data_IF_813764075723
#
_entry.id   IF_813764075723
#
_cell.length_a   1.000
_cell.length_b   1.000
_cell.length_c   1.000
_cell.angle_alpha   90.00
_cell.angle_beta   90.00
_cell.angle_gamma   90.00
#
_symmetry.space_group_name_H-M   'P 1'
#
loop_
_entity.id
_entity.type
_entity.pdbx_description
1 polymer ?
#
# COMPACT_ATOMS: atom_id res chain seq x y z
N UNK A 1 5.29 -25.11 -4.85
CA UNK A 1 5.21 -24.88 -5.85
C UNK A 1 5.04 -23.02 -5.81
N UNK A 2 4.96 -22.36 -7.43
CA UNK A 2 4.29 -20.96 -6.68
C UNK A 2 3.05 -20.42 -5.78
N UNK A 3 2.49 -21.44 -6.48
CA UNK A 3 1.19 -21.48 -5.48
C UNK A 3 0.88 -21.08 -3.82
N UNK A 4 1.86 -21.80 -3.50
CA UNK A 4 2.48 -21.98 -2.34
C UNK A 4 2.88 -21.00 -1.54
N UNK A 5 3.93 -20.21 -2.79
CA UNK A 5 4.58 -18.77 -2.11
C UNK A 5 3.30 -17.92 -2.53
N UNK A 6 2.42 -17.91 -3.06
CA UNK A 6 1.53 -16.73 -3.40
C UNK A 6 0.09 -16.94 -2.53
N UNK A 7 0.44 -18.17 -1.43
CA UNK A 7 -1.16 -17.85 -0.57
C UNK A 7 -0.76 -17.04 0.69
N UNK A 8 -2.33 -16.62 0.81
CA UNK A 8 -2.91 -15.62 1.76
C UNK A 8 -2.31 -14.04 0.42
N UNK A 9 -1.75 -14.24 -0.74
CA UNK A 9 -1.96 -12.60 -1.48
C UNK A 9 -3.22 -12.35 -1.40
N UNK A 10 -3.26 -10.84 -0.70
CA UNK A 10 -4.44 -9.91 -0.72
C UNK A 10 -4.47 -9.41 -2.37
N UNK A 11 -5.22 -9.12 -3.18
CA UNK A 11 -5.15 -8.11 -4.24
C UNK A 11 -6.75 -7.37 -3.70
N UNK A 12 -6.40 -6.74 -5.07
CA UNK A 12 -8.18 -6.16 -5.96
C UNK A 12 -7.91 -6.61 -7.05
N UNK A 13 -9.36 -6.90 -7.49
CA UNK A 13 -9.45 -6.98 -8.80
C UNK A 13 -10.20 -5.73 -9.30
N UNK A 14 -9.58 -5.19 -10.16
CA UNK A 14 -10.24 -4.16 -11.17
C UNK A 14 -11.29 -4.81 -12.03
N UNK A 15 -12.76 -4.85 -11.23
CA UNK A 15 -13.68 -5.25 -12.59
C UNK A 15 -13.49 -5.25 -14.10
N UNK A 16 -12.36 -5.87 -14.67
CA UNK A 16 -12.45 -6.17 -15.89
C UNK A 16 -13.87 -5.89 -16.46
N UNK A 17 -14.40 -5.31 -17.09
CA UNK A 17 -15.45 -5.34 -17.68
C UNK A 17 -15.53 -6.74 -18.79
N UNK A 18 -15.69 -7.97 -18.36
CA UNK A 18 -15.52 -9.41 -19.03
C UNK A 18 -16.55 -9.19 -20.69
N UNK A 19 -17.30 -8.27 -20.64
CA UNK A 19 -18.16 -7.90 -21.92
C UNK A 19 -18.44 -6.30 -22.80
N UNK A 20 -17.84 -5.99 -23.58
CA UNK A 20 -18.09 -4.65 -24.66
C UNK A 20 -19.59 -4.89 -25.64
N UNK A 21 -19.61 -3.51 -25.04
CA UNK A 21 -20.60 -3.43 -26.51
C UNK A 21 -20.28 -4.35 -27.81
N UNK A 22 -21.13 -5.35 -27.91
CA UNK A 22 -21.14 -5.95 -29.39
C UNK A 22 -20.84 -4.74 -30.91
N UNK A 23 -21.80 -3.85 -31.07
CA UNK A 23 -21.92 -2.95 -31.76
C UNK A 23 -20.28 -2.41 -31.86
N UNK A 24 -20.06 -2.07 -30.57
CA UNK A 24 -18.75 -0.95 -30.90
C UNK A 24 -17.41 -1.87 -30.95
N UNK A 25 -17.46 -3.44 -30.81
CA UNK A 25 -16.89 -4.18 -30.89
C UNK A 25 -16.26 -4.33 -32.78
N UNK A 26 -17.63 -4.55 -33.19
CA UNK A 26 -17.92 -4.70 -34.89
C UNK A 26 -17.49 -3.65 -35.19
N UNK A 27 -17.78 -2.51 -35.10
CA UNK A 27 -17.08 -0.98 -35.42
C UNK A 27 -15.96 -1.37 -35.79
N UNK A 28 -15.04 -2.00 -34.38
CA UNK A 28 -13.71 -1.71 -34.67
C UNK A 28 -12.88 -2.54 -35.35
N UNK A 29 -13.49 -3.53 -34.95
CA UNK A 29 -12.66 -5.10 -36.28
C UNK A 29 -12.74 -4.62 -37.54
N UNK A 30 -14.19 -4.06 -38.38
CA UNK A 30 -14.68 -3.28 -39.41
C UNK A 30 -13.98 -2.58 -40.15
N UNK A 31 -13.10 -1.81 -39.13
CA UNK A 31 -12.13 -0.66 -39.80
C UNK A 31 -11.18 -1.46 -40.66
N UNK A 32 -11.02 -0.24 -41.92
CA UNK A 32 -9.53 -0.41 -42.97
C UNK A 32 -9.27 0.96 -43.14
N UNK A 33 -8.34 0.42 -43.76
CA UNK A 33 -7.75 1.91 -44.64
C UNK A 33 -8.69 2.57 -45.31
N UNK A 34 -9.39 1.67 -46.31
CA UNK A 34 -10.05 2.05 -47.45
C UNK A 34 -11.25 3.29 -46.22
N UNK A 35 -12.14 2.74 -45.32
CA UNK A 35 -13.09 3.24 -44.83
C UNK A 35 -13.00 4.20 -43.93
N UNK A 36 -11.86 4.20 -43.51
CA UNK A 36 -11.30 4.88 -41.97
C UNK A 36 -10.30 6.29 -42.50
N UNK A 37 -10.47 6.99 -43.33
CA UNK A 37 -10.04 7.94 -43.89
C UNK A 37 -10.18 9.54 -42.93
N UNK A 38 -10.78 9.22 -41.52
CA UNK A 38 -11.16 10.80 -40.84
C UNK A 38 -9.75 10.45 -40.09
N UNK A 39 -8.59 8.91 -39.54
CA UNK A 39 -8.01 9.21 -38.72
C UNK A 39 -6.51 8.99 -39.48
N UNK A 40 -6.01 9.87 -39.78
CA UNK A 40 -4.50 10.14 -40.58
C UNK A 40 -3.24 8.97 -39.81
N UNK A 41 -3.78 8.64 -38.62
CA UNK A 41 -2.57 7.49 -38.22
C UNK A 41 -3.02 6.31 -38.24
N UNK A 42 -4.14 5.76 -39.13
CA UNK A 42 -5.08 4.74 -39.29
C UNK A 42 -3.96 3.61 -40.40
N UNK A 43 -3.49 4.42 -41.20
CA UNK A 43 -2.63 3.56 -42.18
C UNK A 43 -1.97 3.06 -41.58
N UNK A 44 -1.20 3.85 -41.05
CA UNK A 44 0.52 3.49 -40.58
C UNK A 44 0.12 2.59 -39.32
N UNK A 45 -0.79 2.68 -38.65
CA UNK A 45 -1.12 1.92 -37.42
C UNK A 45 -1.67 0.21 -38.05
N UNK A 46 -2.38 0.30 -39.60
CA UNK A 46 -2.38 -0.97 -40.08
C UNK A 46 -1.08 -1.66 -40.66
N UNK A 47 -0.29 -0.66 -41.11
CA UNK A 47 1.27 -1.17 -42.18
C UNK A 47 2.05 -1.97 -40.73
N UNK A 48 2.07 -1.16 -39.36
CA UNK A 48 2.90 -1.82 -38.11
C UNK A 48 2.25 -3.12 -37.70
N UNK A 49 0.99 -3.15 -37.65
CA UNK A 49 0.30 -4.12 -36.86
C UNK A 49 0.02 -5.24 -37.89
N UNK A 50 0.15 -5.20 -38.91
CA UNK A 50 0.05 -6.63 -39.76
C UNK A 50 1.77 -6.59 -41.08
N UNK A 51 3.02 -5.97 -40.37
CA UNK A 51 3.94 -5.70 -41.00
C UNK A 51 4.07 -5.74 -42.34
N UNK A 52 2.92 -4.88 -43.23
CA UNK A 52 2.87 -4.68 -44.47
C UNK A 52 2.81 -3.07 -44.96
N UNK A 53 2.88 -2.98 -46.41
CA UNK A 53 2.86 -1.68 -46.80
C UNK A 53 1.73 -1.37 -47.92
N UNK A 54 0.99 -0.19 -47.77
CA UNK A 54 0.21 -0.18 -49.01
C UNK A 54 0.27 0.81 -50.08
N UNK A 55 1.73 1.10 -50.35
CA UNK A 55 2.24 1.46 -51.33
C UNK A 55 2.82 0.58 -52.19
N UNK A 56 2.29 0.42 -53.81
CA UNK A 56 2.85 -0.19 -54.53
C UNK A 56 4.88 -0.21 -54.49
N UNK A 57 5.21 0.82 -54.14
CA UNK A 57 6.47 1.34 -54.93
C UNK A 57 7.03 0.45 -53.81
N UNK A 58 7.23 -1.18 -54.41
CA UNK A 58 8.09 -2.19 -54.12
C UNK A 58 9.42 -2.22 -54.00
N UNK A 59 10.05 -1.79 -52.98
CA UNK A 59 11.58 -1.60 -52.78
C UNK A 59 11.48 -2.06 -51.30
N UNK A 60 10.52 -1.80 -50.70
CA UNK A 60 10.51 -1.93 -49.35
C UNK A 60 9.43 -3.07 -48.55
N UNK A 61 8.90 -4.04 -49.03
CA UNK A 61 7.99 -5.17 -48.37
C UNK A 61 6.73 -5.56 -48.88
N UNK A 62 6.32 -6.21 -48.03
CA UNK A 62 5.07 -7.37 -48.79
C UNK A 62 3.92 -6.25 -48.26
N UNK A 63 3.03 -6.30 -49.63
CA UNK A 63 1.83 -5.60 -49.59
C UNK A 63 1.22 -5.89 -48.98
N UNK A 64 -0.30 -5.11 -48.00
CA UNK A 64 -1.27 -5.71 -47.43
C UNK A 64 -2.33 -6.34 -47.38
N UNK A 65 -2.37 -7.43 -46.96
CA UNK A 65 -3.82 -8.29 -47.58
C UNK A 65 -5.16 -7.39 -47.05
N UNK A 66 -6.17 -7.80 -48.55
CA UNK A 66 -7.52 -7.01 -48.37
C UNK A 66 -7.86 -7.90 -46.99
N UNK A 67 -7.81 -9.02 -46.87
CA UNK A 67 -8.52 -10.16 -45.67
C UNK A 67 -7.66 -9.72 -44.30
N UNK A 68 -7.10 -8.84 -44.03
CA UNK A 68 -6.17 -8.49 -43.10
C UNK A 68 -7.74 -7.42 -41.83
N UNK A 69 -7.62 -8.33 -40.90
CA UNK A 69 -8.89 -8.30 -39.90
C UNK A 69 -8.29 -7.80 -38.52
N UNK A 70 -8.21 -6.59 -37.93
CA UNK A 70 -7.86 -6.52 -36.72
C UNK A 70 -8.91 -7.59 -35.85
N UNK A 71 -7.61 -8.04 -34.57
CA UNK A 71 -8.71 -8.65 -34.16
C UNK A 71 -8.35 -8.69 -32.52
N UNK A 72 -8.80 -8.87 -31.41
CA UNK A 72 -8.88 -8.46 -30.06
C UNK A 72 -8.44 -9.90 -29.41
N UNK A 73 -7.53 -10.94 -29.17
CA UNK A 73 -6.92 -12.09 -28.10
C UNK A 73 -7.28 -11.99 -26.98
N UNK A 74 -7.10 -10.45 -26.50
CA UNK A 74 -7.36 -10.57 -25.00
C UNK A 74 -7.90 -9.22 -24.65
N UNK A 75 -9.39 -10.00 -24.27
CA UNK A 75 -9.90 -9.10 -24.06
C UNK A 75 -9.49 -7.80 -22.48
N UNK A 76 -9.27 -8.74 -21.71
CA UNK A 76 -8.92 -7.80 -20.05
C UNK A 76 -8.09 -6.68 -20.78
N UNK A 77 -6.94 -6.92 -21.38
CA UNK A 77 -6.19 -5.82 -21.94
C UNK A 77 -6.14 -4.55 -22.33
N UNK A 78 -7.92 -4.70 -23.16
CA UNK A 78 -8.53 -3.67 -24.09
C UNK A 78 -9.75 -2.88 -23.43
N UNK A 79 -10.52 -3.67 -22.52
CA UNK A 79 -11.87 -3.68 -22.60
C UNK A 79 -11.52 -2.63 -21.46
N UNK A 80 -10.81 -2.30 -20.31
CA UNK A 80 -10.45 -1.43 -19.62
C UNK A 80 -10.04 0.22 -20.05
N UNK A 81 -9.15 0.35 -20.97
CA UNK A 81 -9.17 1.52 -21.74
C UNK A 81 -10.28 1.91 -22.54
N UNK A 82 -10.67 1.14 -23.22
CA UNK A 82 -11.66 1.28 -23.66
C UNK A 82 -13.32 2.12 -23.39
N UNK A 83 -13.41 1.07 -22.20
CA UNK A 83 -14.50 1.64 -21.23
C UNK A 83 -14.31 2.73 -20.66
N UNK A 84 -12.66 3.40 -20.14
CA UNK A 84 -12.55 4.69 -19.77
C UNK A 84 -13.14 5.81 -20.50
N UNK A 85 -12.08 5.25 -21.58
CA UNK A 85 -12.44 6.59 -22.77
C UNK A 85 -13.83 6.85 -23.05
N UNK A 86 -14.41 6.18 -23.14
CA UNK A 86 -15.96 5.79 -23.36
C UNK A 86 -17.07 6.79 -22.52
N UNK A 87 -16.91 6.06 -21.27
CA UNK A 87 -17.25 6.83 -19.97
C UNK A 87 -16.65 8.61 -20.08
N UNK A 88 -15.56 8.82 -20.06
CA UNK A 88 -15.08 10.17 -20.01
C UNK A 88 -15.89 11.06 -21.21
N UNK A 89 -15.95 10.48 -22.75
CA UNK A 89 -16.59 11.18 -23.49
C UNK A 89 -18.36 11.31 -23.12
N UNK A 90 -18.99 10.46 -22.56
CA UNK A 90 -20.19 10.09 -22.20
C UNK A 90 -20.66 11.12 -21.25
N UNK A 91 -19.76 11.26 -20.24
CA UNK A 91 -19.63 11.84 -18.82
C UNK A 91 -19.68 13.88 -19.24
N UNK A 92 -18.92 13.97 -20.68
CA UNK A 92 -19.30 15.22 -21.01
C UNK A 92 -20.44 15.23 -21.78
N UNK A 93 -20.60 14.20 -22.47
CA UNK A 93 -22.01 14.28 -23.19
C UNK A 93 -23.34 14.36 -22.43
N UNK A 94 -23.62 13.74 -21.91
CA UNK A 94 -24.49 13.65 -20.71
C UNK A 94 -24.58 14.99 -19.78
N UNK A 95 -23.62 15.71 -19.26
CA UNK A 95 -23.32 16.89 -18.81
C UNK A 95 -23.87 18.28 -19.66
N UNK A 96 -23.34 18.05 -21.23
CA UNK A 96 -23.94 19.24 -21.69
C UNK A 96 -25.13 18.80 -21.75
N UNK A 97 -25.46 17.67 -22.35
CA UNK A 97 -27.33 17.69 -22.46
C UNK A 97 -28.00 18.14 -21.31
N UNK A 98 -27.78 17.70 -20.17
CA UNK A 98 -28.32 18.15 -18.63
C UNK A 98 -28.11 19.95 -18.41
N UNK A 99 -26.65 20.59 -18.68
CA UNK A 99 -26.57 21.84 -18.88
C UNK A 99 -27.70 22.82 -19.74
N UNK A 100 -27.81 21.91 -21.10
CA UNK A 100 -28.63 22.18 -21.92
C UNK A 100 -30.27 21.94 -21.88
N UNK A 101 -30.25 21.30 -21.39
CA UNK A 101 -32.07 21.16 -20.87
C UNK A 101 -32.06 22.06 -19.80
N UNK A 102 -31.33 22.21 -18.89
CA UNK A 102 -31.34 23.20 -17.63
C UNK A 102 -31.25 24.55 -17.73
N UNK A 103 -30.72 25.20 -19.56
CA UNK A 103 -30.18 26.46 -19.53
C UNK A 103 -31.22 26.83 -20.63
N UNK A 104 -31.16 26.16 -21.69
CA UNK A 104 -31.95 26.47 -22.99
C UNK A 104 -33.46 25.23 -22.55
N UNK A 105 -33.57 25.17 -21.87
CA UNK A 105 -35.39 24.59 -22.18
C UNK A 105 -35.93 24.03 -23.08
N UNK A 106 -34.83 22.95 -23.13
CA UNK A 106 -35.03 21.85 -24.61
C UNK A 106 -35.11 22.61 -25.97
N UNK A 107 -34.96 23.70 -26.00
CA UNK A 107 -34.54 24.46 -27.12
C UNK A 107 -33.56 24.04 -27.90
N UNK A 108 -34.20 23.64 -29.04
CA UNK A 108 -32.61 23.42 -30.35
C UNK A 108 -31.63 24.46 -30.67
N UNK A 109 -30.56 23.99 -30.51
CA UNK A 109 -29.22 24.36 -30.69
C UNK A 109 -28.62 25.13 -29.23
N UNK A 110 -27.49 25.96 -29.10
CA UNK A 110 -27.30 26.73 -28.13
C UNK A 110 -27.28 28.01 -27.64
N UNK A 111 -28.28 27.91 -26.95
CA UNK A 111 -28.56 29.40 -26.18
C UNK A 111 -27.57 30.19 -25.46
N UNK A 112 -28.23 31.75 -25.59
CA UNK A 112 -27.39 32.61 -24.87
C UNK A 112 -26.72 32.24 -23.53
N UNK A 113 -27.96 31.74 -22.40
CA UNK A 113 -27.55 31.11 -21.35
C UNK A 113 -26.29 30.57 -20.95
N UNK A 114 -26.45 29.18 -22.19
CA UNK A 114 -25.16 28.04 -22.07
C UNK A 114 -24.41 28.98 -22.91
N UNK A 115 -23.89 29.26 -23.78
CA UNK A 115 -22.84 29.81 -24.36
C UNK A 115 -22.07 30.57 -23.38
N UNK A 116 -22.54 31.69 -22.44
CA UNK A 116 -22.19 32.61 -21.49
C UNK A 116 -21.79 31.66 -19.78
N UNK A 117 -22.09 30.54 -20.03
CA UNK A 117 -21.85 29.37 -19.07
C UNK A 117 -20.37 29.38 -18.89
N UNK A 118 -19.74 29.56 -17.59
CA UNK A 118 -18.31 29.45 -17.27
C UNK A 118 -17.90 27.53 -17.40
N UNK A 119 -16.86 27.17 -17.70
CA UNK A 119 -16.29 26.07 -18.38
C UNK A 119 -15.87 25.32 -16.62
N UNK A 120 -16.21 26.05 -15.45
CA UNK A 120 -15.99 25.70 -13.92
C UNK A 120 -17.60 24.83 -13.61
N UNK A 121 -18.48 26.17 -13.63
CA UNK A 121 -19.88 25.52 -13.49
C UNK A 121 -20.41 24.57 -14.56
N UNK A 122 -20.17 24.44 -15.55
CA UNK A 122 -20.51 23.12 -16.58
C UNK A 122 -20.03 21.85 -16.10
N UNK A 123 -18.43 22.18 -15.49
CA UNK A 123 -17.80 21.08 -14.77
C UNK A 123 -18.32 20.36 -13.90
N UNK A 124 -18.94 21.14 -12.67
CA UNK A 124 -18.83 21.08 -11.49
C UNK A 124 -20.17 20.69 -11.11
N UNK A 125 -20.83 21.41 -11.95
CA UNK A 125 -22.60 21.24 -11.79
C UNK A 125 -23.22 20.00 -12.65
N UNK A 126 -22.90 19.92 -13.73
CA UNK A 126 -23.05 19.59 -14.83
C UNK A 126 -22.31 17.67 -15.01
N UNK A 127 -21.20 18.12 -15.41
CA UNK A 127 -20.01 16.46 -15.58
C UNK A 127 -19.99 15.81 -14.36
N UNK A 128 -19.47 16.57 -13.25
CA UNK A 128 -19.43 15.52 -11.96
C UNK A 128 -20.76 14.89 -11.30
N UNK A 129 -21.71 15.35 -12.20
CA UNK A 129 -23.37 14.84 -11.39
C UNK A 129 -23.75 14.00 -12.49
N UNK A 130 -22.88 13.39 -13.03
CA UNK A 130 -23.92 12.83 -14.70
C UNK A 130 -23.97 11.09 -13.64
N UNK A 131 -24.86 10.36 -14.14
CA UNK A 131 -25.31 9.12 -13.71
C UNK A 131 -25.49 8.32 -15.01
N UNK A 132 -25.03 7.18 -15.75
CA UNK A 132 -25.67 6.78 -17.20
C UNK A 132 -25.15 5.64 -16.79
N UNK A 133 -25.45 4.22 -17.99
CA UNK A 133 -24.97 3.07 -17.91
C UNK A 133 -23.69 3.05 -19.24
N UNK A 134 -22.90 2.81 -18.87
CA UNK A 134 -21.89 2.76 -19.50
C UNK A 134 -21.66 1.37 -20.66
N UNK A 135 -20.71 1.28 -21.12
CA UNK A 135 -20.45 0.32 -22.55
C UNK A 135 -20.74 -1.25 -22.49
N UNK A 136 -20.22 -1.32 -21.03
CA UNK A 136 -20.08 -2.73 -20.29
C UNK A 136 -21.42 -2.92 -19.60
N UNK A 137 -22.76 -1.90 -19.27
CA UNK A 137 -24.03 -1.72 -18.77
C UNK A 137 -23.64 -1.53 -17.36
N UNK A 138 -22.14 -0.78 -16.91
CA UNK A 138 -22.34 -0.92 -15.37
C UNK A 138 -22.96 0.71 -15.18
N UNK A 139 -22.79 0.86 -14.00
CA UNK A 139 -23.82 2.26 -13.65
C UNK A 139 -22.39 3.31 -13.47
N UNK A 140 -21.88 4.24 -14.08
CA UNK A 140 -21.37 4.75 -14.08
C UNK A 140 -21.85 6.34 -13.15
N UNK A 141 -20.83 6.92 -12.59
CA UNK A 141 -20.90 8.31 -11.81
C UNK A 141 -19.73 8.77 -11.28
N UNK A 142 -19.69 9.41 -10.57
CA UNK A 142 -18.63 9.99 -9.56
C UNK A 142 -18.80 10.33 -8.03
N UNK A 143 -18.34 10.16 -7.38
CA UNK A 143 -17.85 9.96 -6.05
C UNK A 143 -16.66 10.94 -5.03
N UNK A 144 -17.30 11.97 -4.97
CA UNK A 144 -16.08 13.03 -4.27
C UNK A 144 -15.19 13.56 -5.26
N UNK A 145 -15.35 13.58 -6.63
CA UNK A 145 -15.02 14.25 -7.84
C UNK A 145 -13.77 12.78 -8.14
N UNK A 146 -14.15 11.96 -7.73
CA UNK A 146 -13.48 10.46 -8.32
C UNK A 146 -14.28 9.75 -9.17
N UNK A 147 -14.24 8.87 -9.77
CA UNK A 147 -15.04 7.51 -10.42
C UNK A 147 -15.31 6.65 -9.27
N UNK A 148 -16.94 6.97 -9.14
CA UNK A 148 -17.07 5.72 -8.58
C UNK A 148 -17.13 4.41 -8.67
N UNK A 149 -15.69 3.63 -7.96
CA UNK A 149 -15.48 2.34 -8.87
C UNK A 149 -15.83 1.18 -7.34
N UNK A 150 -16.64 0.53 -7.71
CA UNK A 150 -16.78 -1.10 -7.48
C UNK A 150 -15.46 -2.11 -7.23
N UNK A 151 -14.84 -2.15 -6.12
CA UNK A 151 -13.94 -2.97 -6.32
C UNK A 151 -13.82 -4.60 -5.16
N UNK A 152 -13.70 -5.88 -5.64
CA UNK A 152 -13.80 -7.08 -4.94
C UNK A 152 -11.96 -7.04 -4.59
N UNK A 153 -11.89 -7.21 -2.94
CA UNK A 153 -11.30 -7.50 -2.58
C UNK A 153 -10.99 -8.91 -2.66
N UNK A 154 -9.73 -9.40 -2.89
CA UNK A 154 -9.45 -10.97 -3.22
C UNK A 154 -8.76 -11.39 -2.34
N UNK A 155 -8.57 -13.05 -1.90
CA UNK A 155 -7.53 -13.13 -1.06
C UNK A 155 -7.01 -14.88 -2.14
N UNK A 156 -6.03 -15.09 -2.30
CA UNK A 156 -5.43 -16.30 -2.51
C UNK A 156 -5.52 -17.51 -1.52
N UNK A 157 -6.39 -18.37 -1.58
CA UNK A 157 -6.44 -19.35 -0.71
C UNK A 157 -6.31 -20.67 -1.15
N UNK A 158 -5.67 -21.28 -0.19
CA UNK A 158 -5.70 -23.06 -0.26
C UNK A 158 -7.06 -23.84 -0.07
N UNK A 159 -7.87 -23.98 -0.52
CA UNK A 159 -8.77 -25.04 -0.08
C UNK A 159 -9.04 -26.08 -0.75
N UNK A 160 -9.46 -27.55 0.67
CA UNK A 160 -9.57 -28.49 -0.19
C UNK A 160 -8.22 -29.46 -1.08
N UNK A 161 -7.12 -28.68 -1.16
CA UNK A 161 -5.86 -29.03 -1.59
C UNK A 161 -6.00 -27.85 -3.12
N UNK A 162 -6.70 -27.27 -3.55
CA UNK A 162 -6.67 -26.61 -4.58
C UNK A 162 -6.68 -25.00 -4.15
N UNK A 163 -5.22 -24.26 -5.13
CA UNK A 163 -5.37 -23.05 -4.69
C UNK A 163 -6.59 -22.21 -5.46
N UNK A 164 -6.63 -20.95 -4.72
CA UNK A 164 -8.34 -20.20 -5.70
C UNK A 164 -7.93 -19.01 -5.32
N UNK A 165 -8.48 -17.96 -6.30
CA UNK A 165 -9.27 -16.64 -4.89
C UNK A 165 -10.46 -16.41 -5.13
N UNK A 166 -10.49 -15.85 -3.46
CA UNK A 166 -11.73 -16.09 -2.87
C UNK A 166 -11.99 -14.65 -2.22
N UNK A 167 -13.08 -14.01 -2.78
CA UNK A 167 -13.65 -12.72 -2.39
C UNK A 167 -13.78 -12.70 -0.76
N UNK A 168 -12.62 -11.35 -0.20
CA UNK A 168 -12.85 -11.75 1.45
C UNK A 168 -13.16 -9.96 1.36
N UNK A 169 -13.53 -9.51 1.06
CA UNK A 169 -14.26 -8.06 0.97
C UNK A 169 -14.46 -7.39 -0.20
N UNK A 170 -15.37 -5.90 0.12
CA UNK A 170 -15.21 -4.92 -1.19
C UNK A 170 -15.29 -3.48 -1.36
N UNK A 171 -14.48 -2.91 -1.55
CA UNK A 171 -13.97 -1.52 -1.93
C UNK A 171 -15.07 -0.85 -2.26
N UNK A 172 -15.75 0.11 -1.82
CA UNK A 172 -16.53 0.32 -2.41
C UNK A 172 -16.49 2.50 -1.92
N UNK A 173 -16.54 3.44 -3.03
CA UNK A 173 -16.51 5.01 -2.29
C UNK A 173 -15.58 5.04 -1.18
N UNK A 174 -14.39 5.11 -1.40
CA UNK A 174 -13.83 5.11 -0.51
C UNK A 174 -13.45 4.31 1.31
N UNK A 175 -13.97 3.17 0.80
CA UNK A 175 -14.93 2.77 2.30
C UNK A 175 -14.65 1.06 1.90
N UNK A 176 -13.50 0.08 2.67
CA UNK A 176 -13.62 -1.39 2.90
C UNK A 176 -14.87 -2.20 3.54
N UNK A 177 -15.14 -2.18 3.00
CA UNK A 177 -16.55 -3.30 3.60
C UNK A 177 -16.48 -4.58 3.92
N UNK A 178 -17.09 -5.15 4.62
CA UNK A 178 -17.32 -6.96 4.68
C UNK A 178 -15.71 -7.50 4.81
N UNK A 179 -14.62 -6.92 5.00
CA UNK A 179 -13.27 -7.33 4.70
C UNK A 179 -13.29 -8.32 5.90
N UNK A 180 -12.98 -9.81 5.31
CA UNK A 180 -12.69 -10.47 6.66
C UNK A 180 -11.57 -11.40 5.92
N UNK A 181 -10.11 -11.68 6.46
CA UNK A 181 -8.89 -12.73 6.08
C UNK A 181 -9.59 -14.15 6.34
N UNK A 182 -9.33 -15.13 5.54
CA UNK A 182 -9.16 -16.22 6.09
C UNK A 182 -7.94 -16.37 6.59
N UNK A 183 -7.72 -16.83 7.66
CA UNK A 183 -6.74 -16.95 9.06
C UNK A 183 -5.11 -16.46 7.82
N UNK A 184 -4.63 -15.49 8.69
CA UNK A 184 -3.41 -15.42 8.43
C UNK A 184 -2.66 -15.87 9.02
N UNK A 185 -2.25 -17.22 9.46
CA UNK A 185 -1.21 -18.33 10.37
C UNK A 185 -0.07 -17.38 10.05
N UNK A 186 0.44 -17.13 10.75
CA UNK A 186 2.11 -16.40 10.65
C UNK A 186 2.67 -15.12 10.17
N UNK A 187 1.77 -14.79 9.75
CA UNK A 187 1.68 -13.11 9.24
C UNK A 187 2.21 -12.03 10.61
N UNK A 188 3.40 -12.51 11.07
CA UNK A 188 3.90 -11.39 12.12
C UNK A 188 3.41 -9.77 11.19
N UNK A 189 2.70 -9.36 12.23
CA UNK A 189 2.14 -7.90 11.44
C UNK A 189 3.50 -6.69 10.95
N UNK A 190 3.79 -6.28 10.08
CA UNK A 190 4.73 -5.47 9.06
C UNK A 190 5.41 -4.27 10.17
N UNK A 191 5.95 -4.68 11.40
CA UNK A 191 6.54 -3.39 12.71
C UNK A 191 7.89 -3.48 12.36
N UNK A 192 8.17 -2.39 12.39
CA UNK A 192 9.89 -1.84 12.22
C UNK A 192 10.71 -2.99 13.50
N UNK A 193 10.07 -2.49 14.75
CA UNK A 193 10.70 -2.97 16.02
C UNK A 193 9.42 -3.88 16.39
N UNK A 194 9.56 -4.98 16.81
CA UNK A 194 8.10 -5.47 17.79
C UNK A 194 7.90 -5.09 18.78
N UNK A 195 9.01 -4.91 19.88
CA UNK A 195 8.92 -4.96 21.49
C UNK A 195 9.96 -4.47 21.58
N UNK A 196 10.46 -3.88 22.66
CA UNK A 196 11.81 -3.24 23.53
C UNK A 196 11.47 -4.57 24.35
N UNK A 197 12.69 -4.95 25.22
CA UNK A 197 12.59 -5.66 26.09
C UNK A 197 12.77 -5.29 27.64
N UNK A 198 12.32 -5.48 28.61
CA UNK A 198 12.32 -4.65 29.98
C UNK A 198 13.61 -4.00 30.33
N UNK A 199 13.46 -2.85 30.90
CA UNK A 199 14.58 -1.83 31.08
C UNK A 199 15.08 -0.88 29.86
N UNK A 200 14.51 -1.39 28.77
CA UNK A 200 14.48 -0.01 27.09
C UNK A 200 13.48 0.41 27.25
N UNK A 201 13.23 1.39 27.16
CA UNK A 201 12.45 2.81 26.15
C UNK A 201 12.28 2.87 24.94
N UNK A 202 11.11 3.08 24.27
CA UNK A 202 11.37 3.49 22.79
C UNK A 202 11.98 4.55 22.59
N UNK A 203 12.39 5.26 21.55
CA UNK A 203 12.84 6.45 20.94
C UNK A 203 12.82 6.32 19.76
N UNK A 204 12.22 7.23 19.16
CA UNK A 204 11.30 7.51 17.65
C UNK A 204 13.13 7.88 16.66
N UNK A 205 13.07 6.91 15.42
CA UNK A 205 13.80 6.95 14.59
C UNK A 205 14.00 7.99 13.93
N UNK A 206 15.50 9.14 13.80
CA UNK A 206 15.02 10.10 13.24
C UNK A 206 15.36 9.91 11.64
N UNK A 207 15.58 8.46 10.99
CA UNK A 207 15.57 8.00 9.82
C UNK A 207 14.11 7.98 9.48
N UNK A 208 13.52 6.58 10.06
CA UNK A 208 11.92 6.06 9.61
C UNK A 208 10.52 6.24 10.78
N UNK A 209 10.22 7.42 10.41
CA UNK A 209 8.74 7.82 11.27
C UNK A 209 7.95 6.61 11.65
N UNK A 210 8.10 5.47 11.50
CA UNK A 210 7.53 4.40 11.46
C UNK A 210 7.96 3.19 12.56
N UNK A 211 9.39 3.80 12.94
CA UNK A 211 10.54 2.95 13.82
C UNK A 211 10.71 3.29 14.74
N UNK A 212 10.71 3.00 16.27
CA UNK A 212 12.04 2.92 17.19
C UNK A 212 12.71 2.37 17.27
N UNK A 213 13.43 2.64 18.10
CA UNK A 213 14.74 2.37 18.92
C UNK A 213 14.67 2.14 20.47
N UNK A 214 15.14 0.52 20.44
CA UNK A 214 14.77 0.62 21.88
C UNK A 214 16.61 1.00 22.63
N UNK A 215 16.03 2.04 23.76
CA UNK A 215 16.79 2.77 24.41
C UNK A 215 17.16 2.36 26.29
N UNK A 216 18.10 1.92 26.49
CA UNK A 216 18.07 1.62 27.59
C UNK A 216 18.24 2.76 28.54
N UNK A 217 17.20 2.56 29.55
CA UNK A 217 17.20 3.32 30.77
C UNK A 217 18.48 3.31 31.58
N UNK A 218 18.35 4.19 32.24
CA UNK A 218 19.70 4.38 33.40
C UNK A 218 19.39 3.39 34.17
N UNK A 219 20.74 3.37 35.32
CA UNK A 219 20.86 2.12 36.37
C UNK A 219 19.56 2.35 37.20
N UNK A 220 19.08 3.81 37.96
CA UNK A 220 18.59 4.64 38.63
C UNK A 220 17.48 5.12 37.96
N UNK A 221 17.05 4.78 37.30
CA UNK A 221 15.64 4.56 36.22
C UNK A 221 15.02 3.48 36.04
N UNK A 222 13.12 3.47 36.48
CA UNK A 222 12.54 3.08 36.11
C UNK A 222 11.88 3.51 34.72
N UNK A 223 11.12 2.33 33.93
CA UNK A 223 10.49 2.86 32.84
C UNK A 223 8.72 2.99 33.37
N UNK A 224 8.56 4.10 33.14
CA UNK A 224 6.99 4.37 33.51
C UNK A 224 5.89 4.18 32.58
N UNK A 225 6.07 4.31 30.90
CA UNK A 225 5.63 4.28 29.91
C UNK A 225 6.49 3.15 28.70
N UNK A 226 6.07 2.99 27.67
CA UNK A 226 6.59 2.61 26.64
C UNK A 226 8.16 3.80 25.71
N UNK A 227 8.05 4.84 26.57
CA UNK A 227 8.81 5.97 25.43
C UNK A 227 9.86 6.53 26.77
N UNK A 228 9.23 6.68 27.98
CA UNK A 228 9.75 7.10 29.11
C UNK A 228 10.47 6.60 30.35
N UNK A 229 11.93 6.71 30.53
CA UNK A 229 12.56 6.65 31.87
C UNK A 229 12.23 7.57 32.38
N UNK A 230 12.10 7.09 34.45
CA UNK A 230 11.90 8.31 35.00
C UNK A 230 12.95 7.81 36.54
N UNK A 231 13.35 8.73 37.26
CA UNK A 231 14.62 8.63 38.20
C UNK A 231 13.62 8.11 39.69
N UNK A 232 14.32 7.25 40.08
CA UNK A 232 13.73 6.70 41.73
C UNK A 232 13.95 7.91 42.55
N UNK A 233 13.27 8.45 43.58
CA UNK A 233 13.17 9.22 44.46
C UNK A 233 14.75 8.74 45.57
N UNK A 234 15.11 9.81 46.23
CA UNK A 234 16.06 9.79 46.92
C UNK A 234 15.61 8.62 48.40
N UNK A 235 16.06 7.73 48.84
CA UNK A 235 15.86 6.33 49.31
C UNK A 235 15.27 5.32 48.59
N UNK A 236 15.29 5.05 47.33
CA UNK A 236 14.56 4.20 46.62
C UNK A 236 15.25 3.84 45.49
N UNK A 237 15.23 2.51 44.73
CA UNK A 237 15.77 2.05 43.72
C UNK A 237 15.30 1.38 42.87
N UNK A 238 15.38 1.26 41.24
CA UNK A 238 15.20 0.79 40.79
C UNK A 238 14.94 -1.04 41.35
N UNK A 239 13.55 -1.84 41.15
CA UNK A 239 13.38 -3.32 41.02
C UNK A 239 14.35 -4.17 39.86
N UNK A 240 14.81 -4.90 39.67
CA UNK A 240 15.41 -5.70 38.88
C UNK A 240 14.46 -5.58 37.25
N UNK A 241 13.41 -5.65 37.52
CA UNK A 241 12.83 -5.71 36.43
C UNK A 241 12.27 -4.47 35.94
N UNK A 242 12.82 -3.53 36.68
CA UNK A 242 12.73 -1.97 36.11
C UNK A 242 11.55 -1.30 36.04
N UNK A 243 10.46 -1.70 36.83
CA UNK A 243 9.13 -1.48 36.51
C UNK A 243 8.58 -0.81 38.03
N UNK A 244 9.41 -0.44 38.72
CA UNK A 244 9.19 0.29 40.33
C UNK A 244 10.07 0.35 40.87
N UNK A 245 9.98 1.46 41.86
CA UNK A 245 10.55 2.17 42.52
C UNK A 245 11.05 0.89 44.10
N UNK A 246 12.01 0.55 44.27
CA UNK A 246 11.93 -0.51 46.32
C UNK A 246 12.67 0.42 47.11
N UNK A 247 12.62 0.35 47.88
CA UNK A 247 13.46 1.13 49.36
C UNK A 247 14.77 0.66 49.30
N UNK A 248 15.90 1.12 49.23
CA UNK A 248 17.08 0.72 49.78
C UNK A 248 17.18 0.28 50.70
N UNK A 249 17.86 -1.16 50.49
CA UNK A 249 18.16 -2.36 51.86
C UNK A 249 19.54 -1.67 52.41
N UNK A 250 19.85 -1.00 53.00
CA UNK A 250 21.07 -0.87 53.90
C UNK A 250 22.13 -1.90 54.61
N UNK A 251 21.25 -3.02 54.98
CA UNK A 251 21.87 -4.13 55.07
C UNK A 251 22.51 -4.74 54.26
N UNK A 252 21.46 -4.98 53.05
CA UNK A 252 22.33 -6.07 52.02
C UNK A 252 23.48 -4.81 51.10
N UNK A 253 23.16 -3.49 50.92
CA UNK A 253 24.89 -2.91 50.23
C UNK A 253 25.60 -2.88 51.62
N UNK A 254 25.34 -2.65 52.66
CA UNK A 254 26.50 -3.29 53.70
C UNK A 254 27.60 -4.41 53.43
N UNK A 255 26.61 -5.17 53.38
CA UNK A 255 26.88 -6.58 53.23
C UNK A 255 27.59 -6.97 52.03
N UNK A 256 27.30 -6.37 50.75
CA UNK A 256 27.97 -6.51 49.74
C UNK A 256 29.13 -5.65 49.82
N UNK A 257 29.79 -4.24 50.22
CA UNK A 257 30.86 -3.65 50.67
C UNK A 257 31.97 -4.52 51.23
N UNK A 258 31.03 -5.01 52.42
CA UNK A 258 31.76 -5.76 53.70
C UNK A 258 32.84 -7.07 52.40
N UNK A 259 31.88 -7.76 52.09
CA UNK A 259 32.13 -8.88 50.84
C UNK A 259 33.20 -8.39 49.85
N UNK A 260 33.18 -7.49 48.98
CA UNK A 260 33.94 -6.28 48.13
C UNK A 260 35.23 -6.13 48.81
N UNK A 261 35.25 -5.50 50.57
CA UNK A 261 36.36 -5.05 50.98
C UNK A 261 37.52 -6.12 51.64
N UNK A 262 36.45 -7.76 51.96
CA UNK A 262 37.14 -8.27 52.26
C UNK A 262 38.11 -9.37 51.08
N UNK A 263 37.54 -9.09 49.73
CA UNK A 263 38.15 -9.40 48.67
C UNK A 263 39.65 -8.67 48.22
N UNK A 264 39.14 -7.07 48.44
CA UNK A 264 40.38 -6.21 48.44
C UNK A 264 41.47 -6.44 48.95
N UNK A 265 41.03 -6.78 50.46
CA UNK A 265 42.13 -6.90 51.35
C UNK A 265 42.64 -8.13 51.66
N UNK A 266 42.00 -9.38 51.14
CA UNK A 266 42.98 -10.54 50.71
C UNK A 266 43.79 -10.07 49.82
N UNK A 267 43.61 -9.60 48.61
CA UNK A 267 43.91 -9.26 47.55
C UNK A 267 45.26 -8.39 47.80
N UNK A 268 45.07 -7.61 48.27
CA UNK A 268 46.42 -6.88 49.09
C UNK A 268 47.36 -7.25 49.76
N UNK A 269 46.67 -7.87 51.02
CA UNK A 269 47.65 -9.09 51.75
C UNK A 269 48.80 -10.12 50.93
N UNK A 270 47.94 -10.81 49.87
CA UNK A 270 48.97 -11.13 49.36
C UNK A 270 49.80 -10.66 48.22
N UNK A 271 49.86 -9.65 47.90
CA UNK A 271 50.09 -8.63 46.92
C UNK A 271 51.48 -8.13 48.19
N UNK A 272 51.40 -7.65 49.62
CA UNK A 272 52.00 -7.00 50.18
C UNK A 272 53.19 -8.15 50.90
N UNK A 273 52.57 -9.54 50.78
CA UNK A 273 53.70 -10.75 50.61
C UNK A 273 54.80 -10.98 49.80
N UNK A 274 53.99 -11.19 48.56
CA UNK A 274 54.83 -11.19 47.31
C UNK A 274 56.21 -10.01 47.26
N UNK A 275 55.33 -9.07 47.64
CA UNK A 275 56.76 -7.96 47.57
C UNK A 275 57.84 -7.84 48.43
N UNK A 276 57.10 -8.24 49.46
CA UNK A 276 58.04 -8.58 50.75
C UNK A 276 57.82 -9.23 52.02
N UNK A 277 58.53 -10.96 51.32
CA UNK A 277 58.17 -12.29 51.98
C UNK A 277 58.70 -12.24 53.57
N UNK A 278 59.92 -11.59 53.52
CA UNK A 278 60.73 -11.31 54.71
C UNK A 278 60.08 -10.73 55.96
N UNK A 279 59.05 -10.06 55.61
CA UNK A 279 58.39 -8.82 56.66
C UNK A 279 57.35 -9.25 56.83
N UNK A 280 56.11 -9.37 56.06
CA UNK A 280 54.66 -9.84 55.60
C UNK A 280 55.01 -11.51 55.91
N UNK A 281 53.39 -12.44 56.65
CA UNK A 281 53.24 -13.55 56.68
C UNK A 281 52.51 -13.82 55.34
N UNK A 282 52.42 -15.16 55.02
CA UNK A 282 51.26 -15.64 54.10
C UNK A 282 49.91 -15.61 54.29
N UNK A 283 49.31 -15.06 53.50
CA UNK A 283 47.68 -14.87 53.87
C UNK A 283 47.21 -16.08 54.25
N UNK A 284 46.59 -16.08 54.92
CA UNK A 284 45.18 -17.21 54.97
C UNK A 284 43.99 -17.01 54.17
N UNK A 285 43.59 -16.47 53.09
CA UNK A 285 42.54 -16.03 52.53
C UNK A 285 42.94 -16.20 51.38
N UNK A 286 41.44 -16.60 50.62
CA UNK A 286 41.58 -16.76 48.94
C UNK A 286 41.33 -16.06 48.19
N UNK A 287 41.62 -15.64 47.15
CA UNK A 287 41.39 -14.42 46.34
C UNK A 287 40.57 -15.63 45.59
#
# INVERSE_FOLDING_TARGET
>A
GVDSIANNLVATNYPYPEKLNHDFMHYLENLRPENNKRNEWFEKYWEKVFGCHSNENTMKGRECSKNNKVTFPFPMAYNMPIVSVFNAVYAFAFGFVNAWESKCERKPGICGNLRSMSSQTLFKEYVLNVKFNGLNGDKFAFHNNDVDVFMPVIQYQRYLGKYRFRQVGTWHSMTLNNFKLAICDDVQPPYCTPYCESGYRKAEDDVNPCCWKCVKCAKDEIIVDEITCDRCKDGLMPALNKTECVPIDLAFINSNLNEKYDKLSCQMSHLQYELKPNIYSRPNCVV
#
